data_IF_968252345676
#
_entry.id   IF_968252345676
#
_cell.length_a   1.000
_cell.length_b   1.000
_cell.length_c   1.000
_cell.angle_alpha   90.00
_cell.angle_beta   90.00
_cell.angle_gamma   90.00
#
_symmetry.space_group_name_H-M   'P 1'
#
loop_
_entity.id
_entity.type
_entity.pdbx_description
1 polymer ?
#
# COMPACT_ATOMS: atom_id res chain seq x y z
N UNK A 1 -11.74 26.19 -0.88
CA UNK A 1 -12.13 24.61 -1.28
C UNK A 1 -11.10 23.97 -1.22
N UNK A 2 -11.56 22.63 -0.01
CA UNK A 2 -10.29 21.82 0.42
C UNK A 2 -10.37 20.58 -0.46
N UNK A 3 -9.08 20.05 -1.08
CA UNK A 3 -9.15 18.48 -1.38
C UNK A 3 -8.49 17.92 -1.19
N UNK A 4 -9.07 16.88 -0.55
CA UNK A 4 -8.19 15.95 0.39
C UNK A 4 -8.42 14.82 -0.16
N UNK A 5 -7.26 13.95 0.06
CA UNK A 5 -6.85 12.59 -1.33
C UNK A 5 -8.04 11.78 -0.48
N UNK A 6 -8.61 10.61 -1.18
CA UNK A 6 -9.99 9.90 -0.61
C UNK A 6 -9.10 8.47 -0.55
N UNK A 7 -9.15 8.06 -2.22
CA UNK A 7 -8.08 6.57 -2.60
C UNK A 7 -7.88 6.44 -3.57
N UNK A 8 -6.57 5.77 -3.82
CA UNK A 8 -6.02 5.97 -4.92
C UNK A 8 -6.31 4.05 -5.70
N UNK A 9 -6.83 4.18 -6.52
CA UNK A 9 -6.45 2.88 -7.47
C UNK A 9 -5.52 2.31 -7.90
N UNK A 10 -5.55 1.04 -7.30
CA UNK A 10 -3.72 0.17 -7.37
C UNK A 10 -4.37 -1.16 -8.39
N UNK A 11 -4.25 -1.00 -9.20
CA UNK A 11 -4.49 -2.25 -10.07
C UNK A 11 -3.50 -3.62 -9.45
N UNK A 12 -4.52 -4.68 -9.70
CA UNK A 12 -3.89 -5.91 -9.53
C UNK A 12 -4.78 -7.31 -10.30
N UNK A 13 -4.04 -8.10 -10.24
CA UNK A 13 -4.47 -9.15 -11.37
C UNK A 13 -5.83 -9.98 -10.33
N UNK A 14 -5.20 -10.54 -9.27
CA UNK A 14 -6.50 -11.55 -8.72
C UNK A 14 -6.67 -10.32 -7.44
N UNK A 15 -8.09 -10.11 -7.39
CA UNK A 15 -8.31 -9.23 -5.82
C UNK A 15 -8.00 -9.81 -5.05
N UNK A 16 -8.30 -11.04 -4.53
CA UNK A 16 -8.09 -12.01 -3.20
C UNK A 16 -6.91 -11.91 -3.05
N UNK A 17 -6.13 -12.47 -3.52
CA UNK A 17 -4.27 -12.76 -3.41
C UNK A 17 -3.94 -10.73 -2.74
N UNK A 18 -4.21 -10.12 -3.52
CA UNK A 18 -3.64 -8.80 -3.38
C UNK A 18 -4.54 -8.80 -1.59
N UNK A 19 -5.86 -8.43 -1.59
CA UNK A 19 -6.59 -8.56 -0.23
C UNK A 19 -5.93 -9.09 0.86
N UNK A 20 -5.56 -10.01 0.74
CA UNK A 20 -4.73 -11.35 1.77
C UNK A 20 -3.12 -10.16 1.93
N UNK A 21 -2.80 -10.24 1.26
CA UNK A 21 -1.42 -9.50 0.94
C UNK A 21 -1.30 -8.26 1.54
N UNK A 22 -2.69 -7.42 1.64
CA UNK A 22 -2.25 -6.45 2.07
C UNK A 22 -2.89 -6.36 3.09
N UNK A 23 -4.09 -6.94 4.11
CA UNK A 23 -4.28 -7.66 5.39
C UNK A 23 -3.38 -7.91 6.27
N UNK A 24 -2.42 -8.52 5.99
CA UNK A 24 -1.24 -9.58 6.12
C UNK A 24 -0.11 -8.66 6.48
N UNK A 25 -0.06 -7.72 5.91
CA UNK A 25 0.82 -6.69 6.43
C UNK A 25 0.12 -5.65 7.18
N UNK A 26 -0.84 -6.05 7.81
CA UNK A 26 -1.73 -4.74 8.58
C UNK A 26 -2.70 -3.69 8.09
N UNK A 27 -2.99 -3.76 7.10
CA UNK A 27 -3.61 -2.84 6.42
C UNK A 27 -5.08 -3.20 6.54
N UNK A 28 -6.09 -2.17 7.10
CA UNK A 28 -7.59 -3.15 6.89
C UNK A 28 -7.96 -2.87 5.95
N UNK A 29 -9.09 -4.01 6.09
CA UNK A 29 -10.27 -3.76 4.54
C UNK A 29 -11.45 -2.99 5.46
N UNK A 30 -11.62 -1.90 5.11
CA UNK A 30 -13.00 -0.84 5.51
C UNK A 30 -14.67 -1.28 4.32
N UNK A 31 -13.89 -2.11 2.91
CA UNK A 31 -15.24 -2.69 2.13
C UNK A 31 -14.62 -2.96 1.64
N UNK A 32 -15.60 -4.19 1.00
CA UNK A 32 -15.56 -5.36 -0.08
C UNK A 32 -16.95 -5.75 -0.48
N UNK A 33 -17.43 -5.31 -2.21
CA UNK A 33 -18.14 -5.01 -2.20
C UNK A 33 -18.44 -5.65 -3.44
N UNK A 34 -19.09 -6.17 -3.99
CA UNK A 34 -19.27 -6.54 -5.43
C UNK A 34 -20.58 -6.43 -6.00
N UNK A 35 -21.09 -5.59 -6.95
CA UNK A 35 -22.02 -4.96 -7.61
C UNK A 35 -22.02 -6.15 -8.80
N UNK A 36 -21.85 -6.72 -9.50
CA UNK A 36 -21.97 -7.69 -10.32
C UNK A 36 -20.87 -8.32 -11.18
N UNK A 37 -20.97 -9.11 -11.93
CA UNK A 37 -20.15 -10.12 -12.55
C UNK A 37 -18.37 -9.42 -12.81
N UNK A 38 -18.65 -7.76 -13.06
CA UNK A 38 -17.83 -7.47 -13.67
C UNK A 38 -17.42 -6.12 -12.82
N UNK A 39 -17.57 -6.00 -11.47
CA UNK A 39 -17.46 -4.77 -10.92
C UNK A 39 -17.80 -5.31 -9.52
N UNK A 40 -16.24 -5.51 -8.78
CA UNK A 40 -15.78 -5.61 -7.13
C UNK A 40 -15.03 -4.18 -6.77
N UNK A 41 -15.40 -4.18 -5.64
CA UNK A 41 -14.15 -2.89 -5.25
C UNK A 41 -13.88 -3.43 -3.78
N UNK A 42 -12.67 -2.90 -3.34
CA UNK A 42 -12.09 -3.14 -1.73
C UNK A 42 -11.49 -2.12 -1.54
N UNK A 43 -12.03 -1.50 -0.29
CA UNK A 43 -11.33 -0.32 0.26
C UNK A 43 -10.63 -0.79 0.90
N UNK A 44 -9.06 -0.29 1.12
CA UNK A 44 -8.06 -0.92 2.06
C UNK A 44 -7.65 0.06 2.48
N UNK A 45 -7.42 0.25 3.74
CA UNK A 45 -6.17 1.70 4.47
C UNK A 45 -5.50 1.08 5.40
N UNK A 46 -4.33 1.83 5.26
CA UNK A 46 -3.16 1.36 6.04
C UNK A 46 -2.88 2.34 6.84
N UNK A 47 -2.70 1.77 7.98
CA UNK A 47 -3.18 1.92 9.84
C UNK A 47 -2.53 3.32 10.43
N UNK A 48 -3.31 4.41 10.42
CA UNK A 48 -3.18 5.51 10.70
C UNK A 48 -3.20 6.69 9.45
N UNK A 49 -3.80 5.75 8.30
CA UNK A 49 -3.89 7.04 7.29
C UNK A 49 -5.17 7.43 6.89
N UNK A 50 -5.25 8.90 6.81
CA UNK A 50 -6.09 9.61 5.54
C UNK A 50 -6.91 9.13 4.27
N UNK A 51 -6.07 8.89 3.99
CA UNK A 51 -6.17 8.23 2.43
C UNK A 51 -5.84 6.71 2.29
N UNK A 52 -6.55 5.80 1.35
CA UNK A 52 -7.21 4.38 1.76
C UNK A 52 -6.87 4.14 -0.55
N UNK A 53 -6.34 2.78 -0.56
CA UNK A 53 -6.30 2.17 -1.75
C UNK A 53 -7.79 1.59 -1.84
N UNK A 54 -7.90 1.44 -3.32
CA UNK A 54 -8.86 0.45 -4.08
C UNK A 54 -8.27 -0.50 -4.81
N UNK A 55 -8.81 -1.79 -4.93
CA UNK A 55 -8.64 -2.73 -5.25
C UNK A 55 -9.62 -3.36 -5.72
N UNK A 56 -9.34 -4.26 -7.23
CA UNK A 56 -10.66 -5.10 -7.50
C UNK A 56 -10.99 -5.22 -9.12
N UNK A 57 -12.01 -5.92 -9.15
CA UNK A 57 -12.38 -6.07 -10.34
C UNK A 57 -13.00 -4.53 -11.01
N UNK A 58 -12.88 -4.44 -12.38
CA UNK A 58 -13.34 -3.16 -13.04
C UNK A 58 -13.15 -1.39 -12.26
N UNK A 59 -12.30 -1.56 -11.41
CA UNK A 59 -12.25 -0.43 -10.93
C UNK A 59 -11.00 0.25 -11.63
N UNK A 60 -10.38 0.19 -12.55
CA UNK A 60 -9.23 0.94 -13.29
C UNK A 60 -9.05 -0.28 -14.45
N UNK A 61 -8.57 0.63 -15.52
CA UNK A 61 -8.00 -0.14 -16.98
C UNK A 61 -5.97 -0.03 -16.97
N UNK A 62 -5.76 0.28 -15.79
CA UNK A 62 -4.58 0.56 -15.45
C UNK A 62 -3.83 -0.75 -15.74
N UNK A 63 -3.11 -1.08 -16.02
CA UNK A 63 -2.33 -3.06 -16.35
C UNK A 63 -2.22 -2.96 -14.95
N UNK A 64 -1.95 -4.55 -14.17
CA UNK A 64 -1.75 -4.93 -12.88
C UNK A 64 -0.54 -4.43 -13.13
N UNK A 65 0.01 -3.86 -11.44
CA UNK A 65 1.33 -3.91 -11.15
C UNK A 65 2.07 -2.75 -11.27
N UNK A 66 1.24 -1.40 -12.19
CA UNK A 66 1.80 -0.50 -12.98
C UNK A 66 1.88 0.69 -12.00
N UNK A 67 0.83 0.52 -10.77
CA UNK A 67 1.27 1.49 -9.61
C UNK A 67 2.64 1.56 -8.93
N UNK A 68 3.02 2.85 -9.48
CA UNK A 68 4.79 2.83 -8.79
C UNK A 68 5.01 3.91 -7.66
N UNK A 69 5.47 3.86 -7.11
CA UNK A 69 6.11 4.63 -5.72
C UNK A 69 4.62 5.17 -4.80
N UNK A 70 3.70 4.62 -3.87
CA UNK A 70 2.85 4.77 -3.20
C UNK A 70 3.58 4.77 -1.82
N UNK A 71 3.77 6.41 -1.21
CA UNK A 71 4.27 6.19 -0.57
C UNK A 71 3.81 6.71 0.83
N UNK A 72 4.58 6.02 2.05
CA UNK A 72 3.39 6.30 3.46
C UNK A 72 4.74 6.70 4.65
N UNK A 73 4.25 7.19 5.54
CA UNK A 73 5.42 7.93 6.36
C UNK A 73 5.10 7.05 7.72
N UNK A 74 6.45 6.40 8.54
CA UNK A 74 6.47 5.87 9.54
C UNK A 74 7.22 6.34 10.60
N UNK A 75 6.36 6.32 11.74
CA UNK A 75 7.57 6.86 13.00
C UNK A 75 8.81 6.32 13.19
N UNK A 76 8.96 4.63 13.16
CA UNK A 76 9.64 3.93 13.12
C UNK A 76 9.87 2.94 11.90
N UNK A 77 10.62 3.15 11.34
CA UNK A 77 11.28 2.53 10.35
C UNK A 77 11.71 0.95 10.21
N UNK A 78 12.55 0.95 11.29
CA UNK A 78 13.07 0.21 11.99
C UNK A 78 12.31 -1.05 12.22
N UNK A 79 11.36 -0.78 12.96
CA UNK A 79 10.22 -2.22 13.52
C UNK A 79 9.52 -2.30 12.05
N UNK A 80 8.50 -0.85 11.56
CA UNK A 80 8.03 -1.36 10.00
C UNK A 80 8.52 -2.35 9.27
N UNK A 81 9.99 -2.38 9.15
CA UNK A 81 11.04 -3.24 8.09
C UNK A 81 10.29 -4.57 9.05
N UNK A 82 10.34 -4.49 9.89
CA UNK A 82 10.93 -6.18 10.49
C UNK A 82 9.60 -6.80 10.81
N UNK A 83 8.09 -5.71 10.99
CA UNK A 83 7.07 -6.26 10.92
C UNK A 83 6.71 -6.75 9.20
N UNK A 84 6.83 -5.83 8.44
CA UNK A 84 7.09 -6.33 7.26
C UNK A 84 7.84 -7.55 6.55
N UNK A 85 8.69 -7.47 6.91
CA UNK A 85 9.43 -9.02 7.15
C UNK A 85 9.23 -10.25 7.92
N UNK A 86 9.10 -10.05 9.17
CA UNK A 86 7.96 -11.10 9.89
C UNK A 86 6.61 -11.22 9.21
N UNK A 87 6.05 -10.76 8.65
CA UNK A 87 4.50 -11.05 7.55
C UNK A 87 4.95 -11.77 6.38
N UNK A 88 6.29 -11.71 6.27
CA UNK A 88 6.82 -12.39 4.76
C UNK A 88 7.14 -11.74 3.93
N UNK A 89 6.94 -10.35 3.72
CA UNK A 89 7.50 -9.42 2.75
C UNK A 89 8.82 -9.41 2.49
N UNK A 90 9.28 -9.76 0.95
CA UNK A 90 10.40 -9.52 0.37
C UNK A 90 10.70 -7.87 0.60
N UNK A 91 11.83 -7.54 1.19
CA UNK A 91 11.71 -5.77 2.02
C UNK A 91 13.05 -5.60 1.72
N UNK A 92 13.54 -4.50 0.84
CA UNK A 92 14.54 -4.71 1.09
C UNK A 92 15.42 -3.62 2.56
N UNK A 93 16.68 -3.65 2.07
CA UNK A 93 17.68 -3.01 3.50
C UNK A 93 17.53 -1.08 3.58
N UNK A 94 17.09 -1.14 4.64
CA UNK A 94 16.81 0.80 4.69
C UNK A 94 18.11 1.52 4.28
N UNK A 95 17.94 2.91 3.64
CA UNK A 95 18.40 3.02 2.59
C UNK A 95 18.37 4.61 3.21
N UNK A 96 19.42 5.32 3.59
CA UNK A 96 19.90 6.71 4.17
C UNK A 96 19.22 7.71 3.04
N UNK A 97 19.08 8.85 2.76
CA UNK A 97 18.87 10.10 2.23
C UNK A 97 18.81 11.43 3.00
N UNK A 98 19.25 12.53 2.00
CA UNK A 98 18.87 13.69 2.89
C UNK A 98 17.38 13.62 3.38
N UNK A 99 16.42 12.86 2.44
CA UNK A 99 14.39 13.36 2.42
C UNK A 99 14.33 12.53 3.94
N UNK A 100 15.33 11.69 4.36
CA UNK A 100 15.00 10.68 5.69
C UNK A 100 15.63 9.41 4.96
N UNK A 101 14.75 8.03 5.87
CA UNK A 101 15.12 6.83 5.70
C UNK A 101 14.26 6.18 4.81
N UNK A 102 14.15 4.77 4.05
CA UNK A 102 13.42 4.66 3.07
C UNK A 102 13.46 3.17 3.31
N UNK A 103 12.61 2.04 3.29
CA UNK A 103 12.66 0.83 2.70
C UNK A 103 11.16 0.85 1.53
N UNK A 104 11.69 0.04 0.51
CA UNK A 104 10.45 -0.64 -0.31
C UNK A 104 10.14 -2.03 0.02
N UNK A 105 9.04 -2.05 -1.02
CA UNK A 105 8.03 -3.28 -1.04
C UNK A 105 7.08 -3.07 -2.33
N UNK A 106 6.82 -4.46 -2.70
CA UNK A 106 5.81 -4.51 -3.59
C UNK A 106 4.81 -5.28 -3.33
N UNK A 107 3.80 -4.75 -3.65
CA UNK A 107 2.66 -6.09 -3.81
C UNK A 107 2.76 -7.32 -4.48
N UNK A 108 1.72 -8.22 -4.48
CA UNK A 108 2.06 -9.65 -5.78
C UNK A 108 2.05 -9.00 -7.07
N UNK A 109 1.28 -8.18 -7.61
CA UNK A 109 1.54 -7.99 -9.05
C UNK A 109 3.20 -7.01 -9.06
N UNK A 110 3.45 -6.46 -8.21
CA UNK A 110 4.64 -5.40 -8.39
C UNK A 110 4.15 -4.23 -8.30
N UNK A 111 2.74 -3.74 -7.59
CA UNK A 111 3.04 -2.34 -7.18
C UNK A 111 3.80 -2.23 -6.62
N UNK A 112 4.54 -0.89 -6.53
CA UNK A 112 5.46 -0.58 -5.74
C UNK A 112 5.15 0.53 -4.64
N UNK A 113 5.75 0.41 -3.65
CA UNK A 113 5.59 1.08 -2.32
C UNK A 113 6.71 1.84 -1.73
N UNK A 114 7.03 2.33 -0.93
CA UNK A 114 7.95 3.60 -0.47
C UNK A 114 7.37 3.78 1.18
N UNK A 115 8.44 3.22 1.54
CA UNK A 115 8.27 3.86 3.29
C UNK A 115 9.38 4.57 3.66
N UNK A 116 8.95 5.80 4.44
CA UNK A 116 9.37 6.83 4.83
C UNK A 116 9.53 7.38 6.58
N UNK A 117 10.77 7.62 6.49
CA UNK A 117 10.41 7.80 8.50
C UNK A 117 11.61 9.27 8.37
N UNK A 118 11.01 10.21 8.59
CA UNK A 118 11.56 11.36 8.00
C UNK A 118 12.61 11.90 8.89
N UNK A 119 13.54 12.39 8.11
CA UNK A 119 15.16 13.29 8.88
C UNK A 119 14.49 13.44 10.87
N UNK A 120 15.23 13.34 11.92
CA UNK A 120 14.81 13.73 12.90
C UNK A 120 15.53 15.00 13.45
N UNK A 121 14.63 16.24 13.61
CA UNK A 121 14.95 17.39 13.79
C UNK A 121 16.02 17.20 14.99
N UNK A 122 17.21 18.01 15.25
CA UNK A 122 17.67 18.19 16.23
C UNK A 122 17.87 19.75 16.28
#
# INVERSE_FOLDING_TARGET
>A
MDYKLEVVAVPVSDVDAAKSFYERIGYHTDHDHRVNDHLRFVQITPPGSGCSIVIGDGVTSAPPGSAQRMQVVVSDIETARAELHDAGVDVGDIEDSPSGRFVYFSDPDGNSWAVQQFPTSV
#
